data_IF_228552699480
#
_entry.id   IF_228552699480
#
_cell.length_a   1.000
_cell.length_b   1.000
_cell.length_c   1.000
_cell.angle_alpha   90.00
_cell.angle_beta   90.00
_cell.angle_gamma   90.00
#
_symmetry.space_group_name_H-M   'P 1'
#
loop_
_entity.id
_entity.type
_entity.pdbx_description
1 polymer ?
#
# COMPACT_ATOMS: atom_id res chain seq x y z
N UNK A 1 -0.62 -15.84 13.85
CA UNK A 1 -0.38 -14.47 13.39
C UNK A 1 1.63 -14.14 13.55
N UNK A 2 2.39 -13.78 13.15
CA UNK A 2 3.74 -13.43 12.96
C UNK A 2 3.90 -12.28 13.88
N UNK A 3 2.73 -11.89 14.65
CA UNK A 3 2.91 -10.94 16.10
C UNK A 3 2.79 -11.71 17.15
N UNK A 4 1.70 -13.29 16.99
CA UNK A 4 1.48 -14.34 18.12
C UNK A 4 3.21 -14.87 18.46
N UNK A 5 4.16 -14.80 17.21
CA UNK A 5 5.39 -15.44 17.21
C UNK A 5 6.69 -14.69 17.82
N UNK A 6 6.09 -13.64 18.23
CA UNK A 6 7.00 -12.42 19.15
C UNK A 6 7.80 -11.57 17.80
N UNK A 7 7.46 -11.74 16.44
CA UNK A 7 8.17 -10.84 15.34
C UNK A 7 7.78 -9.16 15.39
N UNK A 8 8.19 -8.74 16.00
CA UNK A 8 8.49 -7.59 16.39
C UNK A 8 8.75 -6.46 14.67
N UNK A 9 8.23 -5.69 14.15
CA UNK A 9 8.14 -4.75 13.58
C UNK A 9 7.61 -4.90 12.40
N UNK A 10 6.61 -5.43 12.38
CA UNK A 10 5.79 -6.23 11.97
C UNK A 10 4.58 -5.10 11.19
N UNK A 11 4.08 -4.63 9.77
CA UNK A 11 2.88 -3.77 10.10
C UNK A 11 2.34 -4.25 8.62
N UNK A 12 0.67 -3.62 8.73
CA UNK A 12 -0.19 -3.99 7.57
C UNK A 12 -0.99 -3.34 7.01
N UNK A 13 -0.83 -2.73 5.66
CA UNK A 13 -1.54 -1.65 5.06
C UNK A 13 -2.44 -2.93 4.20
N UNK A 14 -4.19 -2.86 4.19
CA UNK A 14 -4.98 -3.25 3.36
C UNK A 14 -4.63 -3.15 2.08
N UNK A 15 -4.74 -4.12 1.19
CA UNK A 15 -4.73 -3.88 -0.14
C UNK A 15 -5.81 -3.73 -1.16
N UNK A 16 -6.95 -4.05 -0.85
CA UNK A 16 -8.19 -4.48 -1.17
C UNK A 16 -8.67 -2.98 -2.00
N UNK A 17 -7.99 -1.66 -1.57
CA UNK A 17 -8.97 -0.20 -2.01
C UNK A 17 -7.37 0.92 -2.47
N UNK A 18 -5.88 0.06 -2.67
CA UNK A 18 -4.70 0.86 -2.90
C UNK A 18 -4.74 0.88 -4.61
N UNK A 19 -5.79 0.52 -5.36
CA UNK A 19 -6.04 0.49 -6.79
C UNK A 19 -7.77 1.66 -7.09
N UNK A 20 -8.23 1.68 -6.40
CA UNK A 20 -9.66 2.03 -6.24
C UNK A 20 -10.05 1.24 -7.12
N UNK A 21 -11.80 1.08 -7.31
CA UNK A 21 -12.74 0.38 -7.68
C UNK A 21 -13.35 0.73 -9.00
N UNK A 22 -12.63 1.91 -10.05
CA UNK A 22 -12.98 2.26 -11.31
C UNK A 22 -12.40 1.39 -12.78
N UNK A 23 -11.20 0.69 -12.36
CA UNK A 23 -10.99 -0.35 -13.14
C UNK A 23 -9.70 0.78 -13.79
N UNK A 24 -9.82 1.78 -13.87
CA UNK A 24 -7.98 2.67 -14.58
C UNK A 24 -6.97 2.51 -14.23
N UNK A 25 -6.78 1.95 -12.90
CA UNK A 25 -5.49 1.72 -12.18
C UNK A 25 -4.69 0.91 -12.79
N UNK A 26 -5.05 -0.22 -13.52
CA UNK A 26 -4.29 -1.06 -13.91
C UNK A 26 -4.09 -1.32 -15.77
N UNK A 27 -3.10 -1.27 -16.41
CA UNK A 27 -2.99 -1.36 -17.72
C UNK A 27 -3.65 -2.80 -18.70
N UNK A 28 -3.53 -3.82 -18.06
CA UNK A 28 -3.42 -5.38 -18.21
C UNK A 28 -4.46 -6.24 -17.22
N UNK A 29 -5.27 -5.18 -16.03
CA UNK A 29 -6.13 -5.63 -15.19
C UNK A 29 -4.68 -6.25 -13.85
N UNK A 30 -3.44 -6.67 -13.93
CA UNK A 30 -2.68 -6.90 -13.03
C UNK A 30 -1.88 -5.44 -12.45
N UNK A 31 -1.20 -5.23 -13.74
CA UNK A 31 0.13 -3.72 -13.28
C UNK A 31 -0.42 -2.79 -13.31
N UNK A 32 -0.25 -1.89 -12.48
CA UNK A 32 -0.77 -1.02 -12.27
C UNK A 32 -0.17 0.24 -13.31
N UNK A 33 -1.36 1.23 -13.55
CA UNK A 33 -0.58 1.94 -14.73
C UNK A 33 -0.26 3.16 -13.86
N UNK A 34 0.47 4.23 -14.74
CA UNK A 34 0.90 5.83 -14.11
C UNK A 34 0.02 5.90 -12.81
N UNK A 35 -1.36 6.10 -13.47
CA UNK A 35 -2.38 6.57 -11.87
C UNK A 35 -2.63 5.33 -11.53
N UNK A 36 -2.67 4.08 -10.91
CA UNK A 36 -2.39 2.86 -10.03
C UNK A 36 -1.00 3.05 -9.38
N UNK A 37 0.20 3.44 -9.75
CA UNK A 37 1.36 3.90 -9.17
C UNK A 37 1.38 5.07 -8.22
N UNK A 38 0.21 5.82 -9.18
CA UNK A 38 0.14 7.66 -8.10
C UNK A 38 -0.76 6.99 -7.14
N UNK A 39 -1.76 6.09 -7.05
CA UNK A 39 -2.76 6.05 -5.74
C UNK A 39 -1.61 4.86 -4.59
N UNK A 40 -1.07 4.35 -5.57
CA UNK A 40 0.15 3.15 -4.82
C UNK A 40 1.11 4.31 -3.45
N UNK A 41 1.41 5.29 -4.33
CA UNK A 41 2.16 6.12 -3.07
C UNK A 41 1.66 7.48 -2.49
N UNK A 42 0.43 7.25 -2.87
CA UNK A 42 -1.16 8.37 -1.86
C UNK A 42 -1.29 7.33 -0.88
N UNK A 43 -1.19 6.08 -0.93
CA UNK A 43 -1.18 4.93 0.13
C UNK A 43 -0.42 4.30 1.14
N UNK A 44 0.75 4.44 0.71
CA UNK A 44 1.71 4.02 1.01
C UNK A 44 2.38 4.68 2.07
N UNK A 45 2.68 6.67 1.36
CA UNK A 45 3.75 7.60 1.68
C UNK A 45 3.02 7.46 3.62
N UNK A 46 1.71 7.90 3.81
CA UNK A 46 1.52 8.18 5.36
C UNK A 46 1.96 7.07 6.25
N UNK A 47 1.89 5.31 5.34
CA UNK A 47 2.04 4.48 6.28
C UNK A 47 3.68 4.61 6.68
N UNK A 48 4.36 5.06 5.57
CA UNK A 48 5.49 4.80 5.86
C UNK A 48 5.99 6.13 6.57
N UNK A 49 5.90 7.05 6.18
CA UNK A 49 6.16 8.39 7.43
C UNK A 49 6.24 7.77 8.87
N UNK A 50 4.84 7.60 9.02
CA UNK A 50 4.78 7.45 10.38
C UNK A 50 5.71 6.08 10.73
N UNK A 51 5.90 5.40 10.28
CA UNK A 51 6.77 4.12 10.40
C UNK A 51 8.00 4.15 10.88
N UNK A 52 9.00 5.32 9.79
CA UNK A 52 9.63 5.88 9.39
C UNK A 52 10.18 6.82 10.46
N UNK A 53 9.17 7.63 11.29
CA UNK A 53 9.69 8.94 11.82
C UNK A 53 10.11 9.99 11.42
N UNK A 54 9.48 10.21 9.98
CA UNK A 54 10.29 10.94 9.29
C UNK A 54 9.14 12.33 9.23
N UNK A 55 9.39 13.51 9.65
CA UNK A 55 8.63 14.44 9.49
C UNK A 55 9.01 15.55 8.19
#
# INVERSE_FOLDING_TARGET
MLTEEGIEGVYYLAGDDLLGHDGEAATDGSHPSDLGMMRYADAYEPVLRSILRRY
#
